data_IF_656092370998
#
_entry.id   IF_656092370998
#
_cell.length_a   1.000
_cell.length_b   1.000
_cell.length_c   1.000
_cell.angle_alpha   90.00
_cell.angle_beta   90.00
_cell.angle_gamma   90.00
#
_symmetry.space_group_name_H-M   'P 1'
#
loop_
_entity.id
_entity.type
_entity.pdbx_description
1 polymer ?
#
# COMPACT_ATOMS: atom_id res chain seq x y z
N UNK A 1 43.88 18.17 -6.04
CA UNK A 1 42.86 18.30 -6.76
C UNK A 1 42.43 16.13 -6.29
N UNK A 2 41.41 15.86 -5.99
CA UNK A 2 40.51 14.70 -5.39
C UNK A 2 39.82 14.19 -4.28
N UNK A 3 38.48 15.27 -4.59
CA UNK A 3 37.02 15.40 -4.22
C UNK A 3 36.48 13.77 -4.85
N UNK A 4 36.47 12.84 -4.14
CA UNK A 4 36.08 11.52 -4.14
C UNK A 4 35.00 11.70 -3.32
N UNK A 5 33.95 12.44 -3.24
CA UNK A 5 33.17 12.02 -2.60
C UNK A 5 32.00 10.35 -2.86
N UNK A 6 31.25 9.90 -2.29
CA UNK A 6 30.89 8.74 -2.25
C UNK A 6 30.10 8.97 -3.53
N UNK A 7 30.08 8.17 -4.37
CA UNK A 7 29.19 7.83 -5.93
C UNK A 7 27.98 8.25 -5.38
N UNK A 8 26.83 9.28 -6.01
CA UNK A 8 25.47 8.93 -5.67
C UNK A 8 25.08 7.32 -5.76
N UNK A 9 24.24 6.75 -4.65
CA UNK A 9 23.81 5.77 -4.79
C UNK A 9 22.63 6.13 -5.95
N UNK A 10 22.78 4.46 -6.95
CA UNK A 10 21.92 4.68 -7.98
C UNK A 10 21.01 5.29 -7.92
N UNK A 11 19.99 4.84 -6.55
CA UNK A 11 18.77 5.33 -6.50
C UNK A 11 18.45 6.73 -6.87
N UNK A 12 19.70 8.07 -6.42
CA UNK A 12 19.73 8.94 -6.72
C UNK A 12 19.08 9.25 -8.77
N UNK A 13 19.84 8.46 -9.34
CA UNK A 13 20.15 8.60 -10.95
C UNK A 13 18.78 8.46 -11.20
N UNK A 14 18.12 7.18 -10.91
CA UNK A 14 17.06 6.99 -11.19
C UNK A 14 15.87 7.71 -10.79
N UNK A 15 15.74 8.36 -9.90
CA UNK A 15 14.73 9.63 -9.52
C UNK A 15 15.02 10.48 -10.52
N UNK A 16 16.23 11.14 -10.60
CA UNK A 16 16.40 12.29 -11.40
C UNK A 16 16.07 11.82 -12.83
N UNK A 17 16.05 10.21 -13.33
CA UNK A 17 15.66 9.88 -14.84
C UNK A 17 14.41 10.01 -14.78
N UNK A 18 13.58 9.81 -13.47
CA UNK A 18 12.14 9.57 -14.46
C UNK A 18 11.52 11.02 -13.77
N UNK A 19 12.43 12.20 -13.32
CA UNK A 19 12.17 13.15 -13.28
C UNK A 19 12.19 14.14 -14.28
N UNK A 20 13.25 14.09 -15.05
CA UNK A 20 13.58 14.43 -16.16
C UNK A 20 12.59 14.15 -17.52
N UNK A 21 12.67 12.98 -17.39
CA UNK A 21 11.08 11.81 -18.82
C UNK A 21 9.88 12.86 -18.15
N UNK A 22 9.82 13.67 -16.94
CA UNK A 22 8.34 13.58 -16.55
C UNK A 22 7.25 12.65 -16.22
N UNK A 23 7.87 11.66 -16.12
CA UNK A 23 6.72 10.71 -14.98
C UNK A 23 6.88 10.87 -13.72
N UNK A 24 7.64 11.33 -13.23
CA UNK A 24 6.85 11.52 -11.57
C UNK A 24 6.96 13.32 -11.56
N UNK A 25 6.61 13.95 -10.87
CA UNK A 25 6.45 15.10 -10.17
C UNK A 25 7.79 15.81 -9.54
N UNK A 26 7.81 16.78 -9.59
CA UNK A 26 9.09 17.34 -8.25
C UNK A 26 8.36 16.72 -7.01
N UNK A 27 7.76 16.89 -6.11
CA UNK A 27 7.30 16.71 -5.07
C UNK A 27 7.67 15.08 -4.99
N UNK A 28 7.28 14.42 -6.04
CA UNK A 28 7.55 13.11 -5.56
C UNK A 28 8.86 12.74 -5.35
N UNK A 29 9.42 13.59 -6.46
CA UNK A 29 11.03 12.82 -6.79
C UNK A 29 11.70 13.62 -5.50
N UNK A 30 11.28 15.07 -4.92
CA UNK A 30 12.02 15.39 -3.56
C UNK A 30 11.60 14.40 -2.72
N UNK A 31 10.61 13.85 -2.08
CA UNK A 31 9.97 12.77 -1.16
C UNK A 31 10.78 11.19 -1.55
N UNK A 32 10.81 11.16 -3.12
CA UNK A 32 12.12 9.89 -3.07
C UNK A 32 12.86 9.96 -2.25
N UNK A 33 14.02 11.26 -2.86
CA UNK A 33 14.75 11.53 -2.37
C UNK A 33 15.03 11.20 -0.96
N UNK A 34 14.44 12.56 -0.50
CA UNK A 34 14.64 12.30 1.12
C UNK A 34 14.65 10.88 1.66
N UNK A 35 13.40 9.94 1.80
CA UNK A 35 12.84 8.53 1.54
C UNK A 35 14.27 7.80 1.75
N UNK A 36 14.67 7.81 -0.14
CA UNK A 36 16.22 7.08 -0.02
C UNK A 36 17.23 7.49 1.06
N UNK A 37 17.57 8.77 1.23
CA UNK A 37 18.73 9.23 1.87
C UNK A 37 18.47 9.36 3.69
N UNK A 38 17.25 8.83 3.72
CA UNK A 38 16.96 8.63 5.51
C UNK A 38 17.36 7.57 5.70
N UNK A 39 16.66 6.22 4.70
CA UNK A 39 16.89 4.98 5.00
C UNK A 39 17.70 4.26 4.39
N UNK A 40 18.22 4.83 3.48
CA UNK A 40 19.07 3.51 2.41
C UNK A 40 19.00 3.22 1.68
N UNK A 41 17.48 2.72 1.50
CA UNK A 41 16.45 2.26 0.72
C UNK A 41 16.32 2.03 -0.70
N UNK A 42 16.04 1.52 -1.67
CA UNK A 42 15.68 1.84 -2.75
C UNK A 42 14.55 0.93 -3.21
N UNK A 43 13.85 1.43 -4.59
CA UNK A 43 12.64 0.88 -4.95
C UNK A 43 13.34 -0.34 -6.39
N UNK A 44 12.89 -1.54 -6.35
CA UNK A 44 12.81 -2.78 -7.03
C UNK A 44 12.01 -1.75 -8.19
N UNK A 45 12.04 -3.02 -9.79
CA UNK A 45 11.65 -2.24 -10.67
C UNK A 45 9.95 -2.28 -10.29
N UNK A 46 9.39 -3.64 -10.05
CA UNK A 46 7.52 -3.75 -9.75
C UNK A 46 7.40 -3.27 -8.92
N UNK A 47 8.11 -1.95 -7.41
CA UNK A 47 7.78 -1.23 -6.96
C UNK A 47 8.26 0.12 -7.48
N UNK A 48 8.60 0.60 -8.53
CA UNK A 48 8.38 1.53 -10.01
C UNK A 48 7.62 1.91 -10.58
N UNK A 49 6.89 0.39 -11.46
CA UNK A 49 6.11 -0.04 -12.37
C UNK A 49 4.79 0.22 -11.64
N UNK A 50 4.58 -0.09 -10.45
CA UNK A 50 3.12 0.81 -9.59
C UNK A 50 3.10 2.09 -9.22
N UNK A 51 4.24 2.58 -8.85
CA UNK A 51 4.34 3.72 -8.05
C UNK A 51 3.39 4.90 -9.80
N UNK A 52 4.18 4.06 -10.75
CA UNK A 52 3.95 5.33 -11.95
C UNK A 52 2.71 5.16 -12.33
N UNK A 53 2.18 4.01 -11.49
CA UNK A 53 0.97 4.16 -11.76
C UNK A 53 -0.48 5.16 -10.58
N UNK A 54 0.47 5.42 -9.71
CA UNK A 54 -0.47 6.23 -9.13
C UNK A 54 -0.61 7.75 -9.48
N UNK A 55 -1.60 8.44 -8.92
CA UNK A 55 -1.23 10.17 -8.47
C UNK A 55 -0.80 10.12 -7.64
N UNK A 56 0.10 11.88 -8.06
CA UNK A 56 1.12 12.62 -7.30
C UNK A 56 0.39 12.67 -5.33
N UNK A 57 -0.75 12.82 -5.18
CA UNK A 57 -1.34 12.68 -3.60
C UNK A 57 -1.26 11.08 -3.41
N UNK A 58 -1.32 9.99 -4.21
CA UNK A 58 -1.70 8.49 -3.51
C UNK A 58 -0.29 8.27 -3.68
N UNK A 59 0.81 8.43 -4.67
CA UNK A 59 2.42 8.51 -4.39
C UNK A 59 2.74 9.12 -3.32
N UNK A 60 2.50 10.55 -2.68
CA UNK A 60 2.77 11.03 -1.77
C UNK A 60 2.75 10.20 -0.40
N UNK A 61 1.71 10.17 -0.04
CA UNK A 61 0.80 9.29 1.14
C UNK A 61 1.84 7.52 0.84
N UNK A 62 1.77 7.07 -0.05
CA UNK A 62 2.66 5.64 -0.17
C UNK A 62 3.78 5.70 0.30
N UNK A 63 4.55 6.72 -0.22
CA UNK A 63 6.08 7.11 0.31
C UNK A 63 6.64 7.52 1.59
N UNK A 64 5.11 8.34 1.94
CA UNK A 64 5.23 8.57 3.55
C UNK A 64 4.77 7.96 4.61
N UNK A 65 3.88 6.62 4.43
CA UNK A 65 3.85 5.54 5.23
C UNK A 65 4.99 4.39 5.32
N UNK A 66 5.68 4.15 4.10
CA UNK A 66 6.93 3.23 3.86
C UNK A 66 7.66 3.79 4.83
N UNK A 67 8.01 5.66 4.55
CA UNK A 67 8.77 5.99 5.23
C UNK A 67 8.67 6.22 6.61
N UNK A 68 7.77 5.98 7.36
CA UNK A 68 7.48 5.98 8.87
C UNK A 68 7.95 4.45 9.34
N UNK A 69 7.10 3.46 8.20
CA UNK A 69 7.71 2.30 8.56
C UNK A 69 8.99 1.50 8.71
N UNK A 70 9.92 2.50 8.17
CA UNK A 70 11.29 2.09 7.63
C UNK A 70 11.70 2.88 9.19
N UNK A 71 11.26 3.68 9.60
CA UNK A 71 11.67 4.33 11.03
C UNK A 71 11.34 3.99 12.57
N UNK A 72 10.22 3.09 12.46
CA UNK A 72 9.66 2.33 13.63
C UNK A 72 10.79 1.40 14.35
N UNK A 73 10.23 1.22 15.72
CA UNK A 73 10.83 0.20 16.61
C UNK A 73 11.30 -1.10 15.90
N UNK A 74 10.74 -1.39 14.91
CA UNK A 74 10.65 -2.94 14.09
C UNK A 74 10.61 -2.29 12.78
N UNK A 75 11.75 -2.27 12.12
CA UNK A 75 12.22 -1.60 10.79
C UNK A 75 11.57 -2.37 9.43
N UNK A 76 11.15 -1.85 8.92
CA UNK A 76 10.99 -2.95 7.58
C UNK A 76 11.98 -3.64 6.90
N UNK A 77 12.19 -4.57 6.91
CA UNK A 77 13.25 -4.98 5.97
C UNK A 77 13.75 -5.14 4.82
N UNK A 78 12.26 -4.59 4.24
CA UNK A 78 12.16 -4.89 2.51
C UNK A 78 10.90 -3.91 2.16
N UNK A 79 11.93 -2.46 2.03
CA UNK A 79 10.47 -1.51 1.09
C UNK A 79 10.35 -1.28 0.23
N UNK A 80 10.97 -2.37 -1.09
CA UNK A 80 10.20 -2.15 -1.81
C UNK A 80 9.11 -3.06 -2.39
N UNK A 81 8.71 -3.95 -1.26
CA UNK A 81 7.35 -4.80 -0.92
C UNK A 81 6.40 -4.19 -0.11
N UNK A 82 7.06 -3.47 0.91
CA UNK A 82 6.12 -2.69 1.93
C UNK A 82 5.89 -1.99 0.60
N UNK A 83 6.17 -0.95 0.27
CA UNK A 83 5.81 0.25 -0.69
C UNK A 83 4.79 -0.59 -1.68
N UNK A 84 5.02 -1.50 -2.25
CA UNK A 84 4.12 -2.05 -3.46
C UNK A 84 2.84 -2.50 -2.50
N UNK A 85 2.41 -3.17 -1.46
CA UNK A 85 1.85 -3.95 -1.06
C UNK A 85 0.58 -2.11 -0.57
N UNK A 86 1.25 -0.89 0.11
CA UNK A 86 0.68 0.32 0.03
C UNK A 86 0.11 1.06 -1.39
N UNK A 87 1.03 0.89 -2.42
CA UNK A 87 0.46 1.05 -3.59
C UNK A 87 -1.14 0.45 -4.02
N UNK A 88 -0.72 -0.69 -3.83
CA UNK A 88 -2.20 -1.96 -4.32
C UNK A 88 -3.13 -1.14 -3.91
N UNK A 89 -3.23 -0.90 -2.52
CA UNK A 89 -4.53 -0.36 -1.64
C UNK A 89 -4.62 0.66 -2.02
N UNK A 90 -3.98 1.64 -2.42
CA UNK A 90 -4.50 2.91 -3.38
C UNK A 90 -4.69 2.64 -4.79
N UNK A 91 -4.22 2.10 -5.45
CA UNK A 91 -4.93 1.68 -7.03
C UNK A 91 -6.64 0.85 -6.88
N UNK A 92 -6.60 -0.12 -5.66
CA UNK A 92 -7.76 -0.68 -5.48
C UNK A 92 -8.85 0.57 -5.30
N UNK A 93 -8.35 1.67 -4.16
CA UNK A 93 -9.48 2.49 -3.61
C UNK A 93 -9.80 3.64 -5.08
N UNK A 94 -8.51 3.67 -5.87
CA UNK A 94 -9.20 4.50 -6.92
C UNK A 94 -10.14 4.54 -7.80
N UNK A 95 -10.16 2.52 -8.00
CA UNK A 95 -10.75 1.73 -9.19
C UNK A 95 -12.41 1.39 -8.48
N UNK A 96 -12.48 1.93 -7.27
CA UNK A 96 -13.99 1.46 -6.73
C UNK A 96 -14.68 2.33 -6.87
N UNK A 97 -15.86 2.17 -8.22
CA UNK A 97 -17.06 2.87 -7.97
C UNK A 97 -17.55 3.38 -6.59
N UNK A 98 -17.63 4.55 -6.46
CA UNK A 98 -18.42 5.02 -5.18
C UNK A 98 -19.80 4.47 -4.94
N UNK A 99 -19.57 3.12 -3.74
CA UNK A 99 -20.65 2.30 -3.53
C UNK A 99 -20.01 1.23 -2.15
N UNK A 100 -19.42 1.64 -1.52
CA UNK A 100 -18.79 0.51 -0.10
C UNK A 100 -17.68 0.57 0.41
N UNK A 101 -18.11 0.97 1.74
CA UNK A 101 -16.66 1.27 2.80
C UNK A 101 -15.67 0.50 2.57
N UNK A 102 -14.92 1.59 3.17
CA UNK A 102 -13.20 1.15 3.27
C UNK A 102 -12.50 2.77 3.75
N UNK A 103 -12.64 3.29 5.14
CA UNK A 103 -12.54 4.71 5.32
C UNK A 103 -11.08 4.64 5.39
N UNK A 104 -10.39 5.45 4.76
CA UNK A 104 -9.62 6.58 4.90
C UNK A 104 -9.05 6.47 6.45
N UNK A 105 -8.52 5.24 7.39
CA UNK A 105 -7.99 5.39 8.66
C UNK A 105 -6.11 5.71 8.63
N UNK A 106 -6.14 7.02 8.44
CA UNK A 106 -5.02 7.66 8.76
C UNK A 106 -4.64 7.02 10.56
N UNK A 107 -3.50 6.39 10.89
CA UNK A 107 -3.03 6.50 12.45
C UNK A 107 -2.13 5.28 12.64
N UNK A 108 -1.06 5.83 12.77
CA UNK A 108 0.07 4.79 13.96
C UNK A 108 -0.53 3.95 14.42
N UNK A 109 -0.34 2.84 15.01
CA UNK A 109 -0.47 2.25 16.35
C UNK A 109 0.19 0.89 16.20
N UNK A 110 1.22 1.12 17.55
CA UNK A 110 2.14 -0.18 18.02
C UNK A 110 1.53 -1.48 18.24
N UNK A 111 2.45 -2.24 19.01
CA UNK A 111 2.17 -3.52 18.93
C UNK A 111 1.24 -3.70 20.15
N UNK A 112 0.16 -4.95 19.40
CA UNK A 112 -0.64 -5.48 20.21
C UNK A 112 -2.07 -6.07 19.57
N UNK A 113 -2.09 -6.73 19.55
CA UNK A 113 -2.79 -7.82 19.71
C UNK A 113 -2.29 -9.49 19.12
N UNK A 114 -2.41 -10.49 20.03
CA UNK A 114 -2.16 -11.68 19.87
C UNK A 114 -3.86 -12.22 19.69
N UNK A 115 -4.18 -12.32 18.37
CA UNK A 115 -5.41 -12.72 18.21
C UNK A 115 -6.15 -13.50 17.37
N UNK A 116 -5.93 -15.17 18.51
CA UNK A 116 -6.45 -16.49 17.74
C UNK A 116 -7.84 -16.74 17.05
N UNK A 117 -7.49 -17.35 16.35
CA UNK A 117 -8.88 -17.60 16.33
C UNK A 117 -10.03 -16.98 14.78
N UNK A 118 -10.70 -17.16 14.18
CA UNK A 118 -11.88 -16.75 13.76
C UNK A 118 -12.30 -16.65 12.14
N UNK A 119 -12.30 -17.56 11.59
CA UNK A 119 -13.09 -17.87 10.51
C UNK A 119 -14.61 -18.30 10.54
N UNK A 120 -14.87 -16.24 10.53
CA UNK A 120 -16.72 -16.25 9.87
C UNK A 120 -16.23 -15.55 8.76
N UNK A 121 -17.20 -15.95 8.09
CA UNK A 121 -18.73 -15.82 7.21
C UNK A 121 -18.21 -14.98 6.63
N UNK A 122 -17.72 -14.69 5.36
CA UNK A 122 -17.68 -13.41 4.43
C UNK A 122 -19.66 -14.03 3.75
N UNK A 123 -20.41 -13.11 4.06
CA UNK A 123 -21.46 -12.75 3.42
C UNK A 123 -21.37 -11.90 2.32
N UNK A 124 -22.27 -12.66 1.39
CA UNK A 124 -21.98 -11.68 -0.23
C UNK A 124 -22.42 -12.34 -1.17
N UNK A 125 -23.65 -12.49 -1.52
CA UNK A 125 -25.03 -13.06 -2.77
C UNK A 125 -24.21 -13.00 -3.70
N UNK A 126 -24.80 -14.56 -5.04
CA UNK A 126 -24.08 -14.16 -5.84
C UNK A 126 -25.26 -15.90 -6.64
N UNK A 127 -26.44 -16.03 -6.32
CA UNK A 127 -26.97 -17.23 -7.20
C UNK A 127 -27.48 -17.42 -8.20
N UNK A 128 -27.03 -19.09 -8.29
CA UNK A 128 -27.76 -19.53 -9.70
C UNK A 128 -27.89 -20.77 -9.37
N UNK A 129 -29.11 -21.65 -9.50
CA UNK A 129 -29.40 -23.18 -9.67
C UNK A 129 -29.60 -23.81 -7.88
N UNK A 130 -30.64 -24.42 -7.27
CA UNK A 130 -31.51 -24.94 -8.53
C UNK A 130 -32.11 -26.07 -7.68
N UNK A 131 -32.87 -26.07 -6.57
CA UNK A 131 -33.78 -26.93 -5.95
C UNK A 131 -33.92 -26.98 -4.57
N UNK A 132 -34.75 -27.28 -3.85
CA UNK A 132 -36.30 -27.50 -3.83
C UNK A 132 -36.61 -28.25 -2.41
N UNK A 133 -37.56 -27.62 -1.94
CA UNK A 133 -38.44 -28.19 -1.23
C UNK A 133 -37.94 -27.69 0.15
N UNK A 134 -38.75 -27.60 1.37
CA UNK A 134 -40.20 -27.54 1.40
C UNK A 134 -40.67 -27.22 3.04
N UNK A 135 -41.76 -26.45 3.27
CA UNK A 135 -42.55 -26.34 4.77
C UNK A 135 -41.92 -25.63 5.59
N UNK A 136 -42.76 -24.96 6.44
CA UNK A 136 -43.56 -24.60 6.74
C UNK A 136 -44.41 -24.97 8.33
N UNK A 137 -45.00 -23.65 9.11
CA UNK A 137 -45.86 -23.86 9.96
C UNK A 137 -45.59 -24.35 11.17
N UNK A 138 -45.55 -23.72 12.48
CA UNK A 138 -46.74 -23.63 13.12
C UNK A 138 -45.66 -24.35 14.71
N UNK A 139 -45.64 -23.58 16.14
CA UNK A 139 -47.09 -23.71 16.92
C UNK A 139 -46.40 -24.95 17.94
N UNK A 140 -46.13 -24.85 19.26
CA UNK A 140 -47.28 -24.68 20.43
C UNK A 140 -45.85 -26.09 20.95
N UNK A 141 -45.69 -25.79 22.73
CA UNK A 141 -46.12 -27.06 23.48
C UNK A 141 -44.98 -27.92 24.37
N UNK A 142 -44.75 -27.55 25.54
CA UNK A 142 -44.23 -28.61 26.70
C UNK A 142 -44.27 -27.94 27.65
#
# INVERSE_FOLDING_TARGET
>A
GGGGGPAPNDAFFEIQRHFQMGVITQPVAMRLEQFFGDTGASFDRGAWEIMLQLNEMSAMAAIEEVHGACRSDKPVRNPSAYFTGIARKHLAGISAPSGGGGGFQGGGGGPGNVGAGGYQGGGGGGGFQGGGGGGGSGGGGF
#
